data_IF_479473675757
#
_entry.id   IF_479473675757
#
_cell.length_a   1.000
_cell.length_b   1.000
_cell.length_c   1.000
_cell.angle_alpha   90.00
_cell.angle_beta   90.00
_cell.angle_gamma   90.00
#
_symmetry.space_group_name_H-M   'P 1'
#
loop_
_entity.id
_entity.type
_entity.pdbx_description
1 polymer ?
#
# COMPACT_ATOMS: atom_id res chain seq x y z
N UNK A 1 4.30 32.53 -0.19
CA UNK A 1 4.98 30.98 -0.15
C UNK A 1 4.33 30.12 1.19
N UNK A 2 2.93 29.84 0.86
CA UNK A 2 2.01 29.89 2.09
C UNK A 2 1.98 28.08 2.45
N UNK A 3 1.44 28.23 4.17
CA UNK A 3 1.03 26.86 3.87
C UNK A 3 0.48 26.07 3.66
N UNK A 4 -0.49 26.35 2.39
CA UNK A 4 -0.96 25.48 1.22
C UNK A 4 0.31 24.50 0.31
N UNK A 5 1.54 24.96 0.20
CA UNK A 5 2.25 24.42 -0.30
C UNK A 5 3.09 23.48 0.65
N UNK A 6 3.32 23.74 1.79
CA UNK A 6 3.99 22.51 3.14
C UNK A 6 2.54 21.85 3.09
N UNK A 7 1.29 21.67 3.05
CA UNK A 7 0.41 20.83 3.03
C UNK A 7 0.32 19.47 1.97
N UNK A 8 0.93 20.51 0.73
CA UNK A 8 1.27 19.87 -0.86
C UNK A 8 1.76 18.89 -0.44
N UNK A 9 3.28 18.75 -0.05
CA UNK A 9 4.16 18.07 -0.21
C UNK A 9 4.38 17.67 0.55
N UNK A 10 3.69 17.57 1.99
CA UNK A 10 3.29 16.55 2.87
C UNK A 10 2.72 15.52 2.55
N UNK A 11 1.76 15.62 1.85
CA UNK A 11 0.38 15.02 1.15
C UNK A 11 1.02 13.98 0.22
N UNK A 12 1.77 14.65 -0.53
CA UNK A 12 2.30 14.00 -2.07
C UNK A 12 3.38 13.00 -1.32
N UNK A 13 4.29 13.10 -0.14
CA UNK A 13 5.34 12.05 -0.01
C UNK A 13 5.04 11.21 1.01
N UNK A 14 3.22 11.20 1.84
CA UNK A 14 2.66 10.15 2.49
C UNK A 14 1.91 9.75 1.39
N UNK A 15 1.51 9.81 0.41
CA UNK A 15 0.97 8.81 -0.98
C UNK A 15 2.16 8.52 -1.15
N UNK A 16 3.41 8.57 -1.90
CA UNK A 16 4.57 8.35 -2.22
C UNK A 16 5.22 7.04 -1.32
N UNK A 17 5.16 7.34 -0.17
CA UNK A 17 5.31 6.36 1.09
C UNK A 17 4.14 4.91 1.25
N UNK A 18 3.28 5.42 1.19
CA UNK A 18 1.69 4.21 1.31
C UNK A 18 2.19 3.66 -0.23
N UNK A 19 2.10 4.27 -1.22
CA UNK A 19 2.56 3.14 -2.64
C UNK A 19 3.62 2.18 -2.30
N UNK A 20 4.78 2.84 -2.23
CA UNK A 20 6.34 2.15 -2.01
C UNK A 20 5.73 0.95 -0.86
N UNK A 21 5.32 1.09 -0.05
CA UNK A 21 5.22 0.30 1.11
C UNK A 21 4.26 -1.08 0.52
N UNK A 22 3.41 -0.55 -0.29
CA UNK A 22 2.59 -1.80 -1.45
C UNK A 22 2.85 -2.15 -2.27
N UNK A 23 3.84 -1.80 -2.86
CA UNK A 23 4.70 -2.65 -3.87
C UNK A 23 5.65 -3.61 -3.16
N UNK A 24 6.24 -2.94 -2.47
CA UNK A 24 7.45 -3.51 -1.60
C UNK A 24 7.26 -4.73 -1.34
N UNK A 25 5.60 -4.68 -0.22
CA UNK A 25 5.02 -5.79 0.05
C UNK A 25 4.91 -6.90 -1.15
N UNK A 26 4.42 -6.43 -2.25
CA UNK A 26 4.16 -7.44 -3.28
C UNK A 26 5.24 -7.90 -3.81
N UNK A 27 6.37 -7.39 -3.88
CA UNK A 27 7.57 -7.90 -4.12
C UNK A 27 7.96 -8.94 -3.26
N UNK A 28 8.14 -8.92 -1.60
CA UNK A 28 8.49 -9.51 -1.04
C UNK A 28 7.48 -10.89 -1.03
N UNK A 29 5.89 -10.87 -1.11
CA UNK A 29 5.17 -11.74 -1.59
C UNK A 29 5.14 -12.59 -2.57
N UNK A 30 5.79 -12.30 -3.95
CA UNK A 30 5.98 -12.67 -4.73
C UNK A 30 7.74 -13.18 -4.46
N UNK A 31 8.78 -12.70 -3.60
CA UNK A 31 10.06 -13.60 -3.79
C UNK A 31 9.96 -14.88 -2.79
N UNK A 32 9.06 -15.17 -1.69
CA UNK A 32 8.87 -15.73 -0.77
C UNK A 32 7.99 -17.03 -1.23
N UNK A 33 8.89 -18.34 -0.97
CA UNK A 33 8.16 -19.07 -1.23
C UNK A 33 6.88 -19.99 -0.76
N UNK A 34 6.05 -20.58 -1.12
CA UNK A 34 4.44 -20.16 -1.20
C UNK A 34 3.75 -21.35 -0.10
N UNK A 35 5.44 -22.53 0.26
CA UNK A 35 5.62 -23.45 1.91
C UNK A 35 5.53 -22.37 2.95
N UNK A 36 5.79 -21.46 2.81
CA UNK A 36 5.82 -20.39 4.18
C UNK A 36 5.01 -19.59 4.48
N UNK A 37 4.01 -19.87 3.39
CA UNK A 37 2.43 -19.10 3.24
C UNK A 37 1.47 -20.05 4.73
N UNK A 38 1.51 -21.49 3.91
CA UNK A 38 1.19 -22.43 4.40
C UNK A 38 1.42 -22.77 5.90
N UNK A 39 2.79 -22.88 6.31
CA UNK A 39 3.16 -23.70 7.42
C UNK A 39 3.08 -22.54 8.41
N UNK A 40 2.80 -21.26 8.00
CA UNK A 40 2.84 -20.14 8.92
C UNK A 40 0.71 -19.89 9.12
N UNK A 41 0.14 -21.18 8.71
CA UNK A 41 -1.24 -21.06 9.31
C UNK A 41 -1.95 -20.06 8.50
N UNK A 42 -1.51 -19.20 7.84
CA UNK A 42 -2.00 -18.14 6.81
C UNK A 42 -2.79 -18.40 5.50
N UNK A 43 -3.54 -17.58 4.88
CA UNK A 43 -4.15 -17.69 3.64
C UNK A 43 -2.84 -18.06 2.43
N UNK A 44 -3.30 -18.64 1.52
CA UNK A 44 -2.54 -19.01 0.38
C UNK A 44 -1.66 -18.10 -0.08
N UNK A 45 -0.18 -18.72 -0.63
CA UNK A 45 0.50 -17.39 -1.52
C UNK A 45 -0.56 -16.71 -2.34
N UNK A 46 -1.48 -17.23 -3.41
CA UNK A 46 -1.82 -16.78 -4.31
C UNK A 46 -2.87 -15.85 -3.68
N UNK A 47 -4.15 -16.16 -2.36
CA UNK A 47 -4.60 -15.09 -2.21
C UNK A 47 -4.18 -13.31 -1.46
N UNK A 48 -2.72 -13.97 -0.93
CA UNK A 48 -2.15 -12.63 -0.46
C UNK A 48 -1.48 -11.82 -1.88
N UNK A 49 -0.92 -12.45 -2.73
CA UNK A 49 -0.65 -11.72 -4.37
C UNK A 49 -2.14 -10.84 -4.35
N UNK A 50 -3.40 -11.61 -5.10
CA UNK A 50 -4.39 -10.97 -4.72
C UNK A 50 -4.41 -9.78 -4.16
N UNK A 51 -4.83 -9.79 -2.88
CA UNK A 51 -5.03 -8.78 -1.37
C UNK A 51 -3.79 -7.51 -1.76
N UNK A 52 -2.65 -8.16 -1.97
CA UNK A 52 -1.74 -6.69 -2.18
C UNK A 52 -1.76 -5.77 -3.54
N UNK A 53 -1.69 -6.61 -4.70
CA UNK A 53 -2.37 -6.49 -5.65
C UNK A 53 -3.71 -5.15 -6.15
N UNK A 54 -4.48 -5.75 -5.30
CA UNK A 54 -5.75 -4.77 -5.11
C UNK A 54 -5.44 -3.79 -4.17
N UNK A 55 -4.71 -3.36 -3.10
CA UNK A 55 -4.35 -2.42 -2.42
C UNK A 55 -3.36 -1.65 -3.13
N UNK A 56 -2.37 -1.69 -4.21
CA UNK A 56 -1.61 -1.00 -4.81
C UNK A 56 -2.97 -0.52 -5.93
N UNK A 57 -3.70 -1.23 -6.62
CA UNK A 57 -4.84 -0.61 -7.33
C UNK A 57 -5.86 0.26 -6.67
N UNK A 58 -6.45 -0.17 -5.58
CA UNK A 58 -7.22 1.12 -5.09
C UNK A 58 -6.68 2.21 -4.94
N UNK A 59 -5.16 1.82 -4.28
CA UNK A 59 -4.62 3.12 -3.85
C UNK A 59 -3.93 4.20 -5.39
N UNK A 60 -4.17 3.53 -6.44
CA UNK A 60 -3.89 4.33 -7.25
C UNK A 60 -5.37 5.10 -8.22
N UNK A 61 -6.26 4.21 -7.87
CA UNK A 61 -7.51 4.67 -8.20
C UNK A 61 -8.26 4.96 -7.81
N UNK A 62 -8.18 5.56 -6.10
CA UNK A 62 -8.74 6.52 -4.92
C UNK A 62 -7.87 7.40 -3.79
N UNK A 63 -6.96 7.71 -4.69
CA UNK A 63 -5.74 8.81 -4.39
C UNK A 63 -6.39 9.88 -3.21
N UNK A 64 -7.84 9.92 -2.52
CA UNK A 64 -8.28 10.42 -1.72
C UNK A 64 -8.09 10.22 -0.06
N UNK A 65 -7.89 8.47 0.08
CA UNK A 65 -8.36 7.72 1.11
C UNK A 65 -7.82 8.75 2.75
N UNK A 66 -6.93 9.40 2.56
CA UNK A 66 -6.06 9.96 3.79
C UNK A 66 -6.85 10.91 4.37
N UNK A 67 -7.68 11.47 3.19
CA UNK A 67 -8.78 12.62 4.11
C UNK A 67 -10.12 11.98 4.17
N UNK A 68 -10.42 10.34 3.96
CA UNK A 68 -11.33 10.22 4.56
C UNK A 68 -11.81 10.14 6.14
N UNK A 69 -10.85 10.04 7.08
CA UNK A 69 -10.94 10.01 8.40
C UNK A 69 -10.69 11.36 8.51
N UNK A 70 -10.59 12.72 7.95
CA UNK A 70 -10.60 14.20 8.30
C UNK A 70 -9.35 14.57 8.90
N UNK A 71 -8.14 13.77 9.24
CA UNK A 71 -6.61 14.01 9.58
C UNK A 71 -5.74 14.59 9.01
N UNK A 72 -5.76 15.57 8.05
CA UNK A 72 -4.92 15.75 7.16
C UNK A 72 -4.90 17.30 7.35
#
# INVERSE_FOLDING_TARGET
>A
MGITEGMTLLNSLLFLASLGTRLFALVDAIRRPPQAFEAAGKLTKTAWMIILSLGVVVGLVLPGTVNLLNIA
#
